data_IF_534451619949
#
_entry.id   IF_534451619949
#
_cell.length_a   1.000
_cell.length_b   1.000
_cell.length_c   1.000
_cell.angle_alpha   90.00
_cell.angle_beta   90.00
_cell.angle_gamma   90.00
#
_symmetry.space_group_name_H-M   'P 1'
#
loop_
_entity.id
_entity.type
_entity.pdbx_description
1 polymer ?
#
# COMPACT_ATOMS: atom_id res chain seq x y z
N UNK A 1 -14.82 6.20 -32.44
CA UNK A 1 -14.42 6.75 -31.34
C UNK A 1 -14.53 7.27 -30.31
N UNK A 2 -14.87 7.26 -28.96
CA UNK A 2 -15.91 7.60 -28.35
C UNK A 2 -15.90 6.62 -27.07
N UNK A 3 -14.44 6.52 -26.26
CA UNK A 3 -14.07 6.17 -25.04
C UNK A 3 -14.37 7.46 -24.00
N UNK A 4 -14.87 7.29 -22.72
CA UNK A 4 -15.23 8.03 -22.04
C UNK A 4 -14.32 8.02 -20.81
N UNK A 5 -13.02 8.56 -21.22
CA UNK A 5 -11.94 8.56 -19.69
C UNK A 5 -11.77 9.97 -19.43
N UNK A 6 -11.70 9.28 -17.77
CA UNK A 6 -11.51 10.44 -17.20
C UNK A 6 -10.14 10.18 -16.06
N UNK A 7 -9.62 11.18 -15.54
CA UNK A 7 -8.76 11.10 -14.17
C UNK A 7 -9.84 10.79 -13.00
N UNK A 8 -9.83 9.81 -12.56
CA UNK A 8 -10.60 9.93 -11.37
C UNK A 8 -10.03 10.05 -9.35
N UNK A 9 -8.97 9.81 -9.96
CA UNK A 9 -8.15 10.14 -8.58
C UNK A 9 -6.70 10.35 -9.07
N UNK A 10 -5.87 11.23 -7.90
CA UNK A 10 -4.85 11.39 -8.13
C UNK A 10 -4.17 11.00 -6.37
N UNK A 11 -3.22 11.18 -5.99
CA UNK A 11 -2.26 10.89 -4.90
C UNK A 11 -1.04 11.41 -4.88
N UNK A 12 -0.64 11.72 -4.17
CA UNK A 12 1.05 12.54 -3.99
C UNK A 12 1.73 11.48 -2.51
N UNK A 13 2.96 10.89 -2.68
CA UNK A 13 3.35 10.16 -1.52
C UNK A 13 4.82 10.85 -1.44
N UNK A 14 5.48 11.53 -0.68
CA UNK A 14 6.55 12.19 -0.43
C UNK A 14 7.61 10.78 -0.11
N UNK A 15 8.77 10.85 -0.37
CA UNK A 15 10.24 10.30 0.06
C UNK A 15 10.11 10.43 1.47
N UNK A 16 11.01 9.84 2.26
CA UNK A 16 11.27 10.50 3.64
C UNK A 16 12.71 10.98 3.23
N UNK A 17 13.17 11.84 4.40
CA UNK A 17 14.39 12.14 3.84
C UNK A 17 15.93 11.02 4.12
N UNK A 18 15.64 9.88 4.37
CA UNK A 18 16.36 8.53 4.54
C UNK A 18 15.69 7.39 4.15
N UNK A 19 15.51 7.70 2.97
CA UNK A 19 13.90 6.50 2.36
C UNK A 19 14.27 6.81 0.77
N UNK A 20 12.79 6.02 0.66
CA UNK A 20 12.20 5.97 -0.63
C UNK A 20 10.65 5.86 -1.06
N UNK A 21 10.95 5.82 -2.08
CA UNK A 21 9.21 5.61 -2.30
C UNK A 21 9.44 4.17 -3.32
N UNK A 22 8.73 3.25 -3.02
CA UNK A 22 8.41 1.72 -3.55
C UNK A 22 7.00 1.45 -4.30
N UNK A 23 6.81 0.83 -5.49
CA UNK A 23 5.83 0.79 -6.20
C UNK A 23 5.66 -0.29 -7.14
N UNK A 24 4.45 -1.26 -6.83
CA UNK A 24 4.36 -2.46 -7.80
C UNK A 24 2.97 -2.50 -8.22
N UNK A 25 2.75 -2.61 -9.78
CA UNK A 25 2.40 -3.05 -10.53
C UNK A 25 1.67 -4.28 -11.10
N UNK A 26 0.66 -4.72 -10.20
CA UNK A 26 0.34 -5.95 -10.67
C UNK A 26 -0.95 -5.80 -11.79
N UNK A 27 -0.62 -7.24 -12.66
CA UNK A 27 -1.82 -7.13 -13.97
C UNK A 27 -0.99 -6.20 -14.69
N UNK A 28 0.08 -6.11 -15.46
CA UNK A 28 1.22 -4.92 -15.81
C UNK A 28 0.89 -5.28 -17.64
N UNK A 29 -0.09 -4.82 -18.53
CA UNK A 29 -0.23 -5.28 -20.18
C UNK A 29 0.76 -4.64 -20.62
N UNK A 30 1.64 -3.34 -19.94
CA UNK A 30 2.48 -2.51 -20.74
C UNK A 30 3.40 -2.06 -19.37
N UNK A 31 4.57 -1.47 -19.46
CA UNK A 31 5.31 -0.53 -18.89
C UNK A 31 4.73 0.23 -18.33
N UNK A 32 4.44 0.51 -16.80
CA UNK A 32 3.88 2.07 -16.58
C UNK A 32 2.36 1.84 -16.38
N UNK A 33 1.96 0.66 -16.65
CA UNK A 33 0.24 0.14 -16.56
C UNK A 33 -0.13 -0.81 -15.65
N UNK A 34 -0.98 -0.52 -14.66
CA UNK A 34 -1.32 -1.59 -14.02
C UNK A 34 -2.98 -1.23 -13.77
N UNK A 35 -3.81 -2.84 -13.62
CA UNK A 35 -5.02 -2.48 -12.78
C UNK A 35 -5.13 -2.67 -11.47
N UNK A 36 -4.03 -2.91 -10.58
CA UNK A 36 -3.92 -2.51 -9.29
C UNK A 36 -2.62 -2.29 -9.07
N UNK A 37 -2.08 -1.07 -8.15
CA UNK A 37 -1.29 -0.76 -7.71
C UNK A 37 -0.67 -0.37 -5.98
N UNK A 38 0.37 -1.20 -6.01
CA UNK A 38 0.79 -0.80 -4.49
C UNK A 38 1.58 0.29 -4.42
N UNK A 39 2.07 0.93 -3.67
CA UNK A 39 2.54 2.41 -3.36
C UNK A 39 3.05 2.17 -2.32
N UNK A 40 4.72 2.19 -1.15
CA UNK A 40 4.64 2.69 0.18
C UNK A 40 5.41 3.38 -0.12
N UNK A 41 6.02 4.38 1.00
CA UNK A 41 7.00 4.87 1.51
C UNK A 41 7.82 4.38 2.78
N UNK A 42 8.97 4.52 2.41
CA UNK A 42 10.06 3.32 3.54
C UNK A 42 11.10 4.24 3.82
N UNK A 43 11.42 4.51 4.99
CA UNK A 43 12.78 4.91 6.19
C UNK A 43 13.57 3.70 6.37
N UNK A 44 14.62 4.21 6.63
CA UNK A 44 15.59 3.41 7.71
C UNK A 44 16.44 4.04 8.38
N UNK A 45 16.46 3.70 10.01
CA UNK A 45 16.95 4.38 10.83
C UNK A 45 18.74 4.04 10.64
N UNK A 46 19.25 4.79 11.02
CA UNK A 46 20.97 4.44 11.41
C UNK A 46 22.03 5.02 10.31
N UNK A 47 21.52 5.48 9.28
CA UNK A 47 22.09 5.94 8.09
C UNK A 47 22.76 5.91 7.25
N UNK A 48 23.37 4.05 7.40
CA UNK A 48 23.73 3.90 6.26
C UNK A 48 22.78 2.66 6.05
N UNK A 49 22.37 3.15 4.87
CA UNK A 49 21.38 2.98 3.66
C UNK A 49 21.89 1.97 2.74
N UNK A 50 21.97 0.66 2.35
CA UNK A 50 22.14 0.35 1.16
C UNK A 50 21.09 0.05 0.44
N UNK A 51 20.89 1.21 -0.55
CA UNK A 51 20.37 1.57 -1.75
C UNK A 51 18.88 0.10 -1.91
N UNK A 52 20.10 -0.15 -2.88
CA UNK A 52 19.69 -1.45 -3.81
C UNK A 52 18.82 -3.05 -2.92
N UNK A 53 19.41 -2.92 -1.37
CA UNK A 53 18.33 -3.48 -0.41
C UNK A 53 17.27 -3.26 0.23
N UNK A 54 16.94 -1.47 -0.04
CA UNK A 54 15.74 -0.64 0.50
C UNK A 54 14.80 -1.08 -0.87
N UNK A 55 15.61 -0.82 -1.36
CA UNK A 55 14.49 -1.11 -2.61
C UNK A 55 13.62 -2.57 -3.43
N UNK A 56 14.72 -3.28 -3.05
CA UNK A 56 14.23 -4.87 -3.13
C UNK A 56 13.27 -4.68 -1.89
N UNK A 57 13.41 -5.22 -1.06
CA UNK A 57 12.32 -4.73 0.39
C UNK A 57 11.40 -4.24 -0.27
N UNK A 58 11.42 -2.77 -0.51
CA UNK A 58 9.89 -1.60 -1.07
C UNK A 58 9.62 -2.72 -2.14
N UNK A 59 9.66 -3.29 -3.00
CA UNK A 59 9.04 -3.87 -4.42
C UNK A 59 8.49 -4.93 -3.33
N UNK A 60 9.21 -5.90 -2.67
CA UNK A 60 8.42 -7.02 -1.66
C UNK A 60 7.61 -6.89 -1.06
N UNK A 61 7.35 -5.58 -0.17
CA UNK A 61 6.36 -5.28 0.44
C UNK A 61 5.56 -4.69 -0.36
N UNK A 62 5.61 -3.44 -1.52
CA UNK A 62 4.53 -3.03 -2.49
C UNK A 62 3.88 -4.13 -2.96
N UNK A 63 4.63 -5.16 -3.15
CA UNK A 63 3.53 -6.73 -3.76
C UNK A 63 2.30 -7.05 -2.73
N UNK A 64 3.35 -7.39 -1.54
CA UNK A 64 2.36 -7.43 -0.07
C UNK A 64 1.49 -6.71 -0.32
N UNK A 65 1.41 -5.67 -0.02
CA UNK A 65 0.48 -4.66 -0.07
C UNK A 65 -0.78 -4.98 -1.03
N UNK A 66 -0.83 -5.04 -2.46
CA UNK A 66 -1.20 -5.50 -3.53
C UNK A 66 -2.53 -6.51 -3.17
N UNK A 67 -1.48 -7.65 -2.51
CA UNK A 67 -2.20 -9.05 -2.09
C UNK A 67 -2.97 -9.14 -0.86
N UNK A 68 -2.48 -8.82 0.27
CA UNK A 68 -3.01 -8.28 1.45
C UNK A 68 -4.23 -7.67 1.58
N UNK A 69 -4.32 -6.28 0.89
CA UNK A 69 -4.63 -4.97 0.95
C UNK A 69 -4.93 -4.56 2.21
N UNK A 70 -3.91 -4.05 3.33
CA UNK A 70 -3.87 -3.92 4.69
C UNK A 70 -4.30 -2.82 4.75
N UNK A 71 -5.35 -2.44 5.77
CA UNK A 71 -6.22 -0.77 6.07
C UNK A 71 -5.29 -0.50 6.80
N UNK A 72 -4.51 -0.88 7.71
CA UNK A 72 -3.61 -0.28 8.78
C UNK A 72 -2.07 -0.74 9.05
N UNK A 73 -1.66 0.18 8.76
CA UNK A 73 0.30 -0.27 9.00
C UNK A 73 0.31 -0.78 10.30
N UNK A 74 -0.38 -0.44 11.63
CA UNK A 74 0.07 -1.03 13.07
C UNK A 74 -1.08 -1.20 13.29
N UNK A 75 -1.44 -1.79 14.65
CA UNK A 75 -2.74 -2.26 15.65
C UNK A 75 -2.76 -0.68 16.30
N UNK A 76 -1.88 -0.40 16.64
CA UNK A 76 -2.39 0.81 17.46
C UNK A 76 -3.07 1.77 16.33
N UNK A 77 -2.82 1.69 15.08
CA UNK A 77 -3.84 2.74 14.48
C UNK A 77 -5.13 1.91 13.75
N UNK A 78 -5.57 1.13 14.28
CA UNK A 78 -7.02 0.70 14.13
C UNK A 78 -7.85 1.57 14.72
N UNK A 79 -8.89 1.97 14.48
CA UNK A 79 -9.59 3.20 15.01
C UNK A 79 -10.76 2.07 15.67
N UNK A 80 -11.44 2.99 16.66
CA UNK A 80 -12.30 2.31 17.72
C UNK A 80 -13.74 1.91 17.05
N UNK A 81 -14.02 3.13 15.88
CA UNK A 81 -15.00 2.39 15.25
C UNK A 81 -14.88 1.04 14.09
N UNK A 82 -13.88 0.51 13.91
CA UNK A 82 -13.30 -0.19 13.33
C UNK A 82 -13.12 -1.49 14.05
N UNK A 83 -13.09 -1.22 15.02
CA UNK A 83 -12.96 -2.34 16.13
C UNK A 83 -14.12 -2.75 16.25
N UNK A 84 -15.18 -1.93 16.61
CA UNK A 84 -16.42 -2.04 17.15
C UNK A 84 -17.50 -2.65 16.23
N UNK A 85 -17.36 -2.00 14.83
CA UNK A 85 -17.73 -2.74 13.97
C UNK A 85 -17.99 -4.48 13.18
N UNK A 86 -16.35 -4.59 13.82
CA UNK A 86 -15.60 -5.99 13.53
C UNK A 86 -16.25 -6.98 14.88
N UNK A 87 -16.33 -6.29 15.78
CA UNK A 87 -17.22 -7.35 16.92
C UNK A 87 -18.80 -7.29 16.54
N UNK A 88 -19.46 -6.46 16.29
CA UNK A 88 -20.28 -6.91 16.14
C UNK A 88 -20.84 -7.51 15.03
N UNK A 89 -20.03 -7.65 14.01
CA UNK A 89 -20.09 -8.55 12.60
C UNK A 89 -19.71 -10.10 13.59
N UNK A 90 -18.66 -10.33 13.70
CA UNK A 90 -18.28 -11.13 14.67
C UNK A 90 -19.44 -12.23 16.04
N UNK A 91 -20.02 -11.08 16.75
CA UNK A 91 -21.58 -11.08 17.25
C UNK A 91 -22.54 -12.19 16.50
N UNK A 92 -22.88 -11.41 15.38
CA UNK A 92 -23.67 -11.68 14.53
C UNK A 92 -23.43 -13.24 13.93
N UNK A 93 -22.58 -13.40 13.98
CA UNK A 93 -22.28 -15.00 13.38
C UNK A 93 -22.15 -16.16 14.27
N UNK A 94 -21.93 -16.04 15.51
CA UNK A 94 -22.12 -16.62 16.86
C UNK A 94 -23.61 -17.06 17.29
N UNK A 95 -24.80 -16.15 17.00
CA UNK A 95 -26.05 -16.22 17.01
C UNK A 95 -26.62 -16.68 16.29
#
# INVERSE_FOLDING_TARGET
MGENVRLRRGYVMPAPSNGLVSAYLHTSPQPGLGRIAGILSLEVDGGKTQVDALQRVGSELAMHVVAAKPVFLTKELVSLDALENEREILKSQVL
#
